data_IF_446720904723
#
_entry.id   IF_446720904723
#
_cell.length_a   1.000
_cell.length_b   1.000
_cell.length_c   1.000
_cell.angle_alpha   90.00
_cell.angle_beta   90.00
_cell.angle_gamma   90.00
#
_symmetry.space_group_name_H-M   'P 1'
#
loop_
_entity.id
_entity.type
_entity.pdbx_description
1 polymer ?
#
# COMPACT_ATOMS: atom_id res chain seq x y z
N UNK A 1 10.34 -7.36 6.89
CA UNK A 1 10.00 -8.16 6.10
C UNK A 1 9.70 -9.74 6.78
N UNK A 2 8.49 -10.58 6.86
CA UNK A 2 8.53 -11.36 7.37
C UNK A 2 9.10 -12.63 6.49
N UNK A 3 9.02 -14.02 6.97
CA UNK A 3 9.58 -14.96 6.49
C UNK A 3 8.62 -15.92 6.07
N UNK A 4 7.84 -15.11 5.09
CA UNK A 4 7.18 -15.85 3.92
C UNK A 4 6.75 -14.81 2.92
N UNK A 5 6.90 -16.08 1.63
CA UNK A 5 6.65 -15.61 0.46
C UNK A 5 5.55 -14.63 -0.10
N UNK A 6 5.63 -13.13 -0.25
CA UNK A 6 4.85 -11.85 -0.33
C UNK A 6 5.16 -11.14 -0.94
N UNK A 7 4.63 -10.58 -1.95
CA UNK A 7 5.04 -9.17 -2.75
C UNK A 7 4.55 -8.23 -2.18
N UNK A 8 5.49 -7.16 -2.72
CA UNK A 8 4.85 -5.76 -2.01
C UNK A 8 4.31 -4.83 -3.25
N UNK A 9 3.01 -4.47 -3.42
CA UNK A 9 2.04 -3.68 -4.43
C UNK A 9 2.73 -2.41 -4.34
N UNK A 10 3.36 -1.29 -4.41
CA UNK A 10 3.06 0.23 -3.96
C UNK A 10 2.86 1.28 -4.99
N UNK A 11 2.38 2.13 -4.93
CA UNK A 11 2.43 3.26 -5.87
C UNK A 11 3.85 3.81 -5.54
N UNK A 12 3.96 4.36 -6.43
CA UNK A 12 5.47 4.85 -6.43
C UNK A 12 5.52 6.78 -6.87
N UNK A 13 5.30 7.48 -6.76
CA UNK A 13 5.54 9.23 -7.43
C UNK A 13 7.23 9.22 -7.47
N UNK A 14 7.92 8.95 -6.28
CA UNK A 14 9.27 9.42 -5.53
C UNK A 14 10.15 8.44 -5.26
N UNK A 15 11.60 8.40 -5.96
CA UNK A 15 12.44 7.26 -5.44
C UNK A 15 12.26 6.94 -3.85
N UNK A 16 12.14 7.81 -2.67
CA UNK A 16 11.90 6.90 -1.42
C UNK A 16 10.64 6.40 -0.69
N UNK A 17 9.65 6.53 -1.94
CA UNK A 17 8.53 5.93 -1.48
C UNK A 17 8.71 4.54 -1.40
N UNK A 18 9.57 3.75 -1.58
CA UNK A 18 10.10 1.93 -1.04
C UNK A 18 10.71 1.73 0.16
N UNK A 19 10.95 3.33 0.71
CA UNK A 19 11.76 2.76 1.99
C UNK A 19 10.72 2.38 3.21
N UNK A 20 11.31 1.01 3.44
CA UNK A 20 10.67 0.57 4.72
C UNK A 20 10.83 0.99 5.97
N UNK A 21 11.96 1.91 6.21
CA UNK A 21 11.98 2.49 7.18
C UNK A 21 11.04 3.76 7.69
N UNK A 22 10.43 4.24 6.67
CA UNK A 22 10.15 4.89 6.50
C UNK A 22 8.77 5.20 7.60
N UNK A 23 8.13 6.03 8.59
CA UNK A 23 7.06 5.65 9.55
C UNK A 23 5.65 5.14 8.96
N UNK A 24 5.37 4.42 9.42
CA UNK A 24 4.18 3.39 8.73
C UNK A 24 2.68 4.54 8.75
N UNK A 25 2.47 4.43 7.37
CA UNK A 25 0.72 4.79 6.86
C UNK A 25 0.17 4.78 8.27
N UNK A 26 -0.37 5.74 8.73
CA UNK A 26 -1.45 5.37 9.20
C UNK A 26 -2.65 5.88 9.04
N UNK A 27 -4.37 4.83 8.45
CA UNK A 27 -4.94 5.18 7.56
C UNK A 27 -6.04 4.87 9.01
N UNK A 28 -7.34 6.01 8.61
CA UNK A 28 -8.60 5.49 8.97
C UNK A 28 -8.76 4.13 8.67
N UNK A 29 -10.10 3.85 8.87
CA UNK A 29 -10.97 2.39 8.52
C UNK A 29 -11.04 2.97 7.13
N UNK A 30 -11.84 3.99 7.15
CA UNK A 30 -12.88 4.16 5.82
C UNK A 30 -11.93 4.67 4.64
N UNK A 31 -10.50 5.64 5.41
CA UNK A 31 -9.68 5.39 3.79
C UNK A 31 -9.08 4.13 3.42
N UNK A 32 -8.81 3.95 4.60
CA UNK A 32 -8.34 2.31 3.83
C UNK A 32 -9.27 0.94 2.70
N UNK A 33 -10.55 0.98 3.36
CA UNK A 33 -11.32 0.89 3.04
C UNK A 33 -11.81 1.28 1.24
N UNK A 34 -11.75 2.71 0.80
CA UNK A 34 -12.05 3.46 0.05
C UNK A 34 -11.13 3.47 -0.76
N UNK A 35 -9.88 3.41 -0.58
CA UNK A 35 -8.46 2.59 -1.34
C UNK A 35 -8.45 1.26 -1.91
N UNK A 36 -9.25 0.44 -1.36
CA UNK A 36 -9.22 -0.99 -1.82
C UNK A 36 -10.06 -1.29 -2.93
N UNK A 37 -11.42 -0.74 -2.27
CA UNK A 37 -12.33 -0.64 -3.69
C UNK A 37 -12.17 0.59 -4.50
N UNK A 38 -11.08 1.26 -4.51
CA UNK A 38 -10.47 1.75 -5.85
C UNK A 38 -9.85 1.28 -6.45
N UNK A 39 -9.15 0.34 -6.41
CA UNK A 39 -8.30 -1.05 -6.64
C UNK A 39 -8.79 -2.40 -7.41
N UNK A 40 -10.00 -2.33 -6.92
CA UNK A 40 -10.39 -3.24 -7.04
C UNK A 40 -11.66 -3.03 -8.45
N UNK A 41 -11.95 -2.06 -8.26
CA UNK A 41 -12.45 -1.33 -9.56
C UNK A 41 -11.78 -0.95 -10.29
N UNK A 42 -10.51 -1.09 -10.70
CA UNK A 42 -9.42 -0.76 -11.92
C UNK A 42 -9.23 -2.16 -12.71
N UNK A 43 -9.82 -3.04 -11.90
CA UNK A 43 -9.24 -4.22 -12.05
C UNK A 43 -10.28 -5.30 -12.43
N UNK A 44 -11.49 -4.97 -12.17
CA UNK A 44 -12.80 -5.70 -12.95
C UNK A 44 -13.48 -5.16 -14.33
#
# INVERSE_FOLDING_TARGET
EVPHAHIHLVPIQNEGDLNLSNPKLKLTSDEFNEIADKIQKAFL
#
